data_IF_059906646247
#
_entry.id   IF_059906646247
#
_cell.length_a   1.000
_cell.length_b   1.000
_cell.length_c   1.000
_cell.angle_alpha   90.00
_cell.angle_beta   90.00
_cell.angle_gamma   90.00
#
_symmetry.space_group_name_H-M   'P 1'
#
loop_
_entity.id
_entity.type
_entity.pdbx_description
1 polymer ?
#
# COMPACT_ATOMS: atom_id res chain seq x y z
N UNK A 1 22.44 23.57 49.33
CA UNK A 1 22.77 23.63 47.27
C UNK A 1 21.73 22.73 46.75
N UNK A 2 20.77 22.92 46.24
CA UNK A 2 19.82 21.89 45.98
C UNK A 2 20.54 21.28 44.78
N UNK A 3 20.37 19.45 44.99
CA UNK A 3 20.71 18.26 44.12
C UNK A 3 19.28 18.31 43.02
N UNK A 4 19.44 18.53 41.47
CA UNK A 4 18.61 18.59 40.29
C UNK A 4 18.39 17.79 40.22
N UNK A 5 16.94 16.77 40.12
CA UNK A 5 16.13 16.12 39.90
C UNK A 5 15.49 16.27 38.38
N UNK A 6 16.35 15.86 37.41
CA UNK A 6 15.52 16.25 35.97
C UNK A 6 14.52 14.70 35.76
N UNK A 7 13.70 15.63 36.22
CA UNK A 7 11.99 14.20 35.83
C UNK A 7 11.91 13.91 34.44
N UNK A 8 11.67 12.45 33.95
CA UNK A 8 11.15 12.34 33.56
C UNK A 8 9.39 12.70 32.82
N UNK A 9 9.24 13.22 31.47
CA UNK A 9 8.44 13.96 31.04
C UNK A 9 7.83 12.30 30.05
N UNK A 10 6.99 11.88 31.48
CA UNK A 10 5.83 11.09 30.53
C UNK A 10 4.46 11.99 30.54
N UNK A 11 4.48 12.06 29.32
CA UNK A 11 3.00 12.57 28.81
C UNK A 11 2.05 11.30 28.71
N UNK A 12 1.72 11.05 29.89
CA UNK A 12 0.65 10.47 29.96
C UNK A 12 -0.66 11.19 29.36
N UNK A 13 -1.18 10.71 28.11
CA UNK A 13 -2.38 11.38 27.84
C UNK A 13 -3.49 11.66 28.50
N UNK A 14 -3.85 12.80 28.91
CA UNK A 14 -5.20 13.41 29.82
C UNK A 14 -6.19 13.77 28.99
N UNK A 15 -7.74 13.70 28.47
CA UNK A 15 -8.44 13.59 27.55
C UNK A 15 -7.50 15.43 26.89
N UNK A 16 -7.96 15.35 25.40
CA UNK A 16 -7.93 15.56 24.23
C UNK A 16 -6.78 15.28 23.48
N UNK A 17 -6.56 14.27 23.24
CA UNK A 17 -5.78 13.49 21.83
C UNK A 17 -6.46 13.55 20.72
N UNK A 18 -6.84 13.75 19.16
CA UNK A 18 -7.02 14.02 18.09
C UNK A 18 -6.37 13.07 17.16
N UNK A 19 -5.79 12.15 17.18
CA UNK A 19 -5.23 11.06 16.05
C UNK A 19 -6.04 11.15 14.36
N UNK A 20 -5.24 12.25 13.39
CA UNK A 20 -6.14 12.69 12.49
C UNK A 20 -5.43 12.07 11.20
N UNK A 21 -6.22 11.00 10.13
CA UNK A 21 -5.40 10.53 9.18
C UNK A 21 -5.55 11.31 7.75
N UNK A 22 -5.03 11.74 6.95
CA UNK A 22 -5.13 12.27 5.74
C UNK A 22 -6.36 13.16 4.89
N UNK A 23 -6.01 14.53 5.09
CA UNK A 23 -5.11 14.67 3.43
C UNK A 23 -4.80 16.75 4.00
N UNK A 24 -3.51 16.73 3.91
CA UNK A 24 -2.43 18.05 3.97
C UNK A 24 -3.17 19.24 4.13
N UNK A 25 -4.19 19.76 3.38
CA UNK A 25 -5.09 20.77 3.08
C UNK A 25 -6.11 20.86 4.46
N UNK A 26 -6.74 19.78 4.30
CA UNK A 26 -8.47 19.81 4.69
C UNK A 26 -7.92 19.70 6.32
N UNK A 27 -6.59 19.05 6.70
CA UNK A 27 -5.98 18.61 7.87
C UNK A 27 -5.36 19.76 8.31
N UNK A 28 -4.93 20.89 8.13
CA UNK A 28 -4.08 22.38 8.57
C UNK A 28 -5.34 22.85 9.09
N UNK A 29 -6.58 23.20 8.24
CA UNK A 29 -7.64 23.76 8.77
C UNK A 29 -8.41 22.96 10.03
N UNK A 30 -8.79 21.72 10.11
CA UNK A 30 -9.54 21.54 11.18
C UNK A 30 -8.26 20.86 12.31
N UNK A 31 -7.14 21.07 12.27
CA UNK A 31 -6.24 20.70 13.39
C UNK A 31 -6.11 22.07 14.07
N UNK A 32 -5.44 23.21 13.26
CA UNK A 32 -5.91 24.71 13.76
C UNK A 32 -7.11 24.76 14.53
N UNK A 33 -8.35 24.13 14.34
CA UNK A 33 -9.64 24.56 15.07
C UNK A 33 -9.71 24.08 16.51
N UNK A 34 -8.65 22.53 16.48
CA UNK A 34 -8.37 21.79 17.71
C UNK A 34 -8.03 22.26 18.85
N UNK A 35 -6.59 22.46 18.00
CA UNK A 35 -5.43 23.30 18.80
C UNK A 35 -6.17 24.80 19.93
N UNK A 36 -6.89 25.55 18.62
CA UNK A 36 -7.52 26.86 19.27
C UNK A 36 -8.51 26.18 20.52
N UNK A 37 -9.09 24.90 20.17
CA UNK A 37 -9.81 24.44 21.41
C UNK A 37 -8.72 24.13 22.56
N UNK A 38 -7.64 24.16 22.82
CA UNK A 38 -6.63 23.40 23.66
C UNK A 38 -6.62 21.61 23.41
N UNK A 39 -6.88 20.96 22.13
CA UNK A 39 -6.83 19.87 22.06
C UNK A 39 -5.67 19.23 20.93
N UNK A 40 -4.92 18.94 21.52
CA UNK A 40 -3.49 18.38 21.54
C UNK A 40 -3.92 17.19 19.73
N UNK A 41 -3.18 17.87 18.47
CA UNK A 41 -3.41 16.76 17.29
C UNK A 41 -1.72 16.03 17.20
N UNK A 42 -2.28 15.30 17.39
CA UNK A 42 -1.17 14.10 17.04
C UNK A 42 -1.61 13.69 15.20
N UNK A 43 -0.43 13.75 13.71
CA UNK A 43 -0.31 12.95 12.55
C UNK A 43 -0.03 11.79 12.21
N UNK A 44 -0.49 11.22 11.80
CA UNK A 44 0.19 10.41 11.21
C UNK A 44 -0.42 9.91 9.95
N UNK A 45 0.64 9.31 8.74
CA UNK A 45 0.55 9.26 7.48
C UNK A 45 -0.14 7.50 7.22
N UNK A 46 0.39 6.60 8.11
CA UNK A 46 -0.13 4.88 8.68
C UNK A 46 -0.32 4.26 6.95
N UNK A 47 0.59 5.33 6.16
CA UNK A 47 0.20 4.46 4.64
C UNK A 47 1.72 4.39 4.04
N UNK A 48 2.44 4.93 4.36
CA UNK A 48 4.03 5.25 3.77
C UNK A 48 4.66 4.08 4.40
N UNK A 49 5.35 2.88 3.64
CA UNK A 49 6.17 2.16 4.06
C UNK A 49 6.95 2.59 5.15
N UNK A 50 7.94 3.29 4.65
CA UNK A 50 9.34 4.20 4.91
C UNK A 50 9.07 4.87 6.66
N UNK A 51 7.29 5.05 6.97
CA UNK A 51 7.11 5.26 8.32
C UNK A 51 6.63 4.62 9.44
N UNK A 52 5.77 3.49 8.72
CA UNK A 52 4.32 2.55 9.06
C UNK A 52 5.19 2.08 10.15
N UNK A 53 6.02 1.33 10.86
CA UNK A 53 6.38 0.52 12.05
C UNK A 53 6.93 1.82 12.85
N UNK A 54 7.41 3.13 12.90
CA UNK A 54 7.57 4.05 13.38
C UNK A 54 6.30 4.79 14.21
N UNK A 55 5.36 4.85 13.11
CA UNK A 55 4.22 5.24 13.58
C UNK A 55 3.59 4.33 14.32
N UNK A 56 3.58 3.09 14.37
CA UNK A 56 3.10 1.92 14.93
C UNK A 56 2.90 2.24 16.19
N UNK A 57 4.56 1.83 16.63
CA UNK A 57 5.00 2.28 17.87
C UNK A 57 4.60 3.41 18.30
N UNK A 58 4.94 4.61 17.67
CA UNK A 58 3.87 5.77 18.92
C UNK A 58 2.61 6.05 18.84
N UNK A 59 1.85 4.96 18.28
CA UNK A 59 0.02 4.76 18.22
C UNK A 59 0.44 3.88 19.62
N UNK A 60 1.11 2.61 19.67
CA UNK A 60 0.62 1.73 20.60
C UNK A 60 1.48 2.50 21.92
N UNK A 61 2.30 3.62 22.30
CA UNK A 61 2.81 4.24 23.45
C UNK A 61 1.75 5.27 23.47
N UNK A 62 0.62 5.70 22.52
CA UNK A 62 -0.25 7.05 22.56
C UNK A 62 -2.02 6.06 23.16
N UNK A 63 -1.97 5.21 22.94
CA UNK A 63 -2.71 4.37 22.99
C UNK A 63 -2.62 3.23 24.45
N UNK A 64 -1.55 3.47 24.92
CA UNK A 64 -1.08 2.38 25.99
C UNK A 64 -1.56 0.73 25.58
N UNK A 65 -0.67 0.43 24.40
CA UNK A 65 -0.80 -0.61 23.96
C UNK A 65 0.45 -1.03 23.15
N UNK A 66 1.14 -0.70 24.07
CA UNK A 66 2.98 -1.14 23.12
C UNK A 66 3.53 -2.50 22.92
N UNK A 67 2.38 -3.60 23.60
CA UNK A 67 3.20 -4.87 23.37
C UNK A 67 2.08 -5.35 22.18
N UNK A 68 0.89 -5.11 22.06
CA UNK A 68 0.25 -4.96 20.67
C UNK A 68 0.98 -4.48 19.48
N UNK A 69 1.77 -3.20 19.95
CA UNK A 69 2.13 -2.79 18.66
C UNK A 69 3.66 -3.55 18.08
N UNK A 70 4.50 -4.20 19.27
CA UNK A 70 5.51 -4.99 19.55
C UNK A 70 5.07 -6.15 18.33
N UNK A 71 4.08 -6.38 19.17
CA UNK A 71 3.20 -7.91 18.57
C UNK A 71 3.39 -7.92 16.83
N UNK A 72 2.15 -6.88 16.21
CA UNK A 72 1.79 -6.25 15.04
C UNK A 72 3.25 -6.04 14.09
N UNK A 73 4.59 -5.45 14.69
CA UNK A 73 5.08 -4.94 14.19
C UNK A 73 6.53 -6.16 13.53
N UNK A 74 6.16 -7.26 14.73
CA UNK A 74 6.79 -8.81 14.23
C UNK A 74 6.63 -9.30 13.08
N UNK A 75 4.97 -9.06 12.77
CA UNK A 75 3.99 -9.93 11.97
C UNK A 75 4.42 -9.00 10.70
N UNK A 76 4.53 -7.71 10.57
CA UNK A 76 4.47 -7.20 9.36
C UNK A 76 6.47 -7.13 8.66
N UNK A 77 7.08 -7.17 9.47
CA UNK A 77 8.30 -7.57 9.14
C UNK A 77 8.64 -9.00 8.58
N UNK A 78 7.92 -10.09 9.26
CA UNK A 78 7.78 -11.47 8.84
C UNK A 78 7.37 -11.55 6.91
N UNK A 79 6.28 -10.82 7.31
CA UNK A 79 5.36 -10.64 6.08
C UNK A 79 6.35 -10.06 4.91
N UNK A 80 7.32 -9.48 5.10
CA UNK A 80 8.17 -8.51 3.99
C UNK A 80 9.92 -8.96 4.51
N UNK A 81 10.27 -9.35 5.63
CA UNK A 81 11.88 -10.17 5.24
C UNK A 81 12.77 -11.04 4.45
N UNK A 82 11.17 -11.88 3.85
CA UNK A 82 11.79 -12.96 2.88
C UNK A 82 11.87 -12.38 1.70
N UNK A 83 10.58 -11.28 1.30
CA UNK A 83 10.99 -10.56 -0.29
C UNK A 83 12.10 -9.73 -0.05
N UNK A 84 12.21 -9.06 1.14
CA UNK A 84 13.43 -8.21 1.05
C UNK A 84 14.68 -8.74 1.03
N UNK A 85 15.08 -10.08 1.48
CA UNK A 85 16.04 -10.75 1.40
C UNK A 85 16.56 -11.05 -0.31
N UNK A 86 15.17 -11.88 -0.74
CA UNK A 86 15.24 -12.48 -1.64
C UNK A 86 15.38 -11.36 -3.43
N UNK A 87 14.69 -9.92 -2.94
CA UNK A 87 15.08 -9.01 -4.21
C UNK A 87 16.17 -7.83 -3.42
N UNK A 88 16.98 -8.15 -2.40
CA UNK A 88 18.70 -7.80 -2.36
C UNK A 88 19.32 -8.24 -3.32
N UNK A 89 19.05 -9.77 -3.39
CA UNK A 89 20.13 -10.23 -4.49
C UNK A 89 19.64 -9.71 -6.23
N UNK A 90 18.86 -9.24 -6.29
CA UNK A 90 18.15 -8.66 -7.52
C UNK A 90 19.01 -7.18 -8.05
N UNK A 91 20.34 -7.64 -9.22
CA UNK A 91 20.73 -6.28 -9.38
C UNK A 91 19.62 -4.89 -9.81
N UNK A 92 20.17 -3.99 -9.62
CA UNK A 92 19.02 -2.50 -9.37
C UNK A 92 18.97 -2.37 -11.54
N UNK A 93 19.41 -2.86 -12.15
CA UNK A 93 18.82 -2.84 -13.71
C UNK A 93 18.46 -4.01 -14.21
N UNK A 94 18.72 -4.79 -13.36
CA UNK A 94 17.55 -6.17 -13.71
C UNK A 94 15.68 -5.72 -13.32
N UNK A 95 16.32 -5.26 -12.07
CA UNK A 95 14.74 -5.10 -11.71
C UNK A 95 13.43 -5.03 -12.51
N UNK A 96 12.67 -5.19 -12.60
CA UNK A 96 11.41 -5.51 -13.79
C UNK A 96 10.73 -4.34 -13.36
N UNK A 97 10.12 -3.53 -14.86
CA UNK A 97 10.08 -1.98 -14.51
C UNK A 97 7.98 -1.89 -14.65
N UNK A 98 8.18 -1.30 -13.20
CA UNK A 98 6.19 -1.04 -12.97
C UNK A 98 6.25 0.01 -13.30
N UNK A 99 4.85 0.46 -14.22
CA UNK A 99 3.67 1.48 -14.10
C UNK A 99 2.72 1.22 -13.15
N UNK A 100 2.66 2.04 -11.75
CA UNK A 100 1.81 1.83 -11.36
C UNK A 100 0.83 3.17 -11.26
N UNK A 101 -0.82 3.23 -12.21
CA UNK A 101 -0.83 3.96 -12.17
C UNK A 101 -2.65 3.80 -11.91
N UNK A 102 -3.43 4.65 -11.52
CA UNK A 102 -5.09 4.58 -11.05
C UNK A 102 -4.90 5.70 -9.85
N UNK A 103 -4.33 6.41 -8.86
CA UNK A 103 -4.16 6.90 -7.69
C UNK A 103 -5.73 8.12 -8.37
N UNK A 104 -6.81 7.80 -7.98
CA UNK A 104 -7.95 8.65 -8.11
C UNK A 104 -8.23 9.32 -9.48
N UNK A 105 -7.31 8.65 -10.56
CA UNK A 105 -8.17 8.77 -12.15
C UNK A 105 -6.97 7.83 -12.81
N UNK A 106 -6.76 7.85 -14.27
CA UNK A 106 -6.22 7.75 -14.80
C UNK A 106 -5.02 8.33 -15.27
N UNK A 107 -3.79 8.00 -15.62
CA UNK A 107 -2.52 8.78 -15.94
C UNK A 107 -2.21 9.03 -14.34
N UNK A 108 -2.42 8.85 -13.49
CA UNK A 108 -1.95 9.62 -12.08
C UNK A 108 -1.27 8.49 -11.58
N UNK A 109 -0.04 9.02 -11.46
CA UNK A 109 1.21 8.41 -10.94
C UNK A 109 1.26 8.49 -9.14
N UNK A 110 2.06 7.12 -8.90
CA UNK A 110 2.99 7.95 -7.38
C UNK A 110 4.68 7.58 -7.69
N UNK A 111 5.47 8.65 -8.10
CA UNK A 111 6.63 8.80 -7.92
C UNK A 111 7.47 8.95 -6.55
N UNK A 112 8.62 9.21 -6.90
CA UNK A 112 9.12 9.44 -5.79
C UNK A 112 9.12 10.05 -4.47
N UNK A 113 9.05 9.52 -3.42
CA UNK A 113 8.61 9.60 -1.95
C UNK A 113 7.42 9.41 -1.91
N UNK A 114 6.45 9.07 -2.77
CA UNK A 114 5.10 8.46 -2.65
C UNK A 114 4.79 6.93 -1.93
N UNK A 115 3.67 6.59 -1.65
CA UNK A 115 3.71 5.21 -1.03
C UNK A 115 3.50 4.16 -2.18
N UNK A 116 3.03 4.37 -3.26
CA UNK A 116 2.75 3.91 -4.13
C UNK A 116 4.01 3.81 -5.02
N UNK A 117 5.40 4.16 -5.43
CA UNK A 117 6.75 3.96 -4.93
C UNK A 117 7.36 3.20 -4.12
N UNK A 118 7.27 3.07 -3.05
CA UNK A 118 7.97 2.45 -1.56
C UNK A 118 7.10 0.82 -1.63
N UNK A 119 5.72 1.12 -1.95
CA UNK A 119 5.84 -0.83 -2.25
C UNK A 119 6.15 -1.04 -3.75
N UNK A 120 6.25 -0.53 -4.62
CA UNK A 120 7.14 -1.40 -5.73
C UNK A 120 8.13 -1.45 -5.66
N UNK A 121 9.31 -0.93 -4.99
CA UNK A 121 10.49 -1.01 -4.48
C UNK A 121 10.61 -2.28 -3.28
N UNK A 122 9.60 -2.19 -2.75
CA UNK A 122 9.56 -3.37 -1.09
C UNK A 122 9.03 -4.30 -2.40
N UNK A 123 8.64 -4.53 -2.89
CA UNK A 123 8.45 -5.84 -4.21
C UNK A 123 9.57 -6.17 -5.47
N UNK A 124 10.83 -5.46 -5.01
CA UNK A 124 12.13 -5.51 -5.47
C UNK A 124 11.48 -4.97 -6.96
N UNK A 125 10.61 -3.99 -7.67
CA UNK A 125 10.68 -3.78 -8.63
C UNK A 125 11.39 -2.32 -8.86
N UNK A 126 11.29 -1.55 -10.32
CA UNK A 126 11.80 -0.55 -10.73
C UNK A 126 10.94 0.55 -11.27
N UNK A 127 10.10 1.52 -10.69
CA UNK A 127 9.20 2.52 -10.45
C UNK A 127 9.75 3.37 -12.14
N UNK A 128 8.58 2.54 -13.30
CA UNK A 128 9.59 3.73 -14.31
C UNK A 128 9.16 5.13 -14.57
N UNK A 129 8.26 5.92 -13.00
CA UNK A 129 8.49 7.32 -12.70
C UNK A 129 9.09 7.14 -11.44
N UNK A 130 10.01 6.82 -11.18
CA UNK A 130 10.67 6.99 -9.97
C UNK A 130 11.50 8.50 -10.08
N UNK A 131 11.67 9.07 -11.05
CA UNK A 131 12.52 10.53 -11.51
C UNK A 131 11.23 11.58 -11.18
N UNK A 132 10.17 11.37 -11.54
CA UNK A 132 9.28 12.43 -10.72
C UNK A 132 9.02 12.57 -9.21
N UNK A 133 8.74 13.47 -8.87
CA UNK A 133 9.19 13.36 -7.53
C UNK A 133 6.93 13.90 -7.20
N UNK A 134 6.27 12.70 -6.11
CA UNK A 134 5.08 13.21 -5.27
C UNK A 134 4.56 12.40 -6.53
N UNK A 135 2.98 12.35 -6.13
CA UNK A 135 2.11 12.63 -7.02
C UNK A 135 1.32 13.36 -8.47
N UNK A 136 1.47 12.88 -9.56
CA UNK A 136 1.28 13.06 -10.73
C UNK A 136 0.45 12.74 -11.11
N UNK A 137 -0.23 14.12 -12.69
CA UNK A 137 -0.61 13.14 -14.04
C UNK A 137 0.20 13.46 -14.87
N UNK A 138 0.42 12.48 -15.43
CA UNK A 138 1.18 12.21 -16.40
C UNK A 138 0.40 12.06 -18.53
N UNK A 139 1.27 12.55 -19.17
CA UNK A 139 0.42 12.61 -20.40
C UNK A 139 0.47 10.79 -20.83
N UNK A 140 -0.63 10.25 -21.63
CA UNK A 140 -0.57 8.79 -21.68
C UNK A 140 0.67 8.39 -22.34
N UNK A 141 1.18 9.08 -23.42
CA UNK A 141 2.29 9.10 -24.57
C UNK A 141 3.77 8.93 -23.74
N UNK A 142 4.02 9.19 -22.25
CA UNK A 142 4.99 8.95 -21.61
C UNK A 142 5.10 7.26 -21.04
N UNK A 143 3.93 6.62 -20.41
CA UNK A 143 3.92 5.63 -20.36
C UNK A 143 4.32 4.38 -21.65
N UNK A 144 4.01 4.88 -22.49
CA UNK A 144 4.13 4.02 -23.89
C UNK A 144 5.60 3.98 -23.92
N UNK A 145 6.21 5.02 -23.88
CA UNK A 145 7.97 5.66 -24.43
C UNK A 145 8.99 5.12 -23.30
N UNK A 146 8.11 4.82 -22.26
CA UNK A 146 9.02 4.15 -21.06
C UNK A 146 8.53 2.45 -20.70
N UNK A 147 7.73 2.30 -21.42
CA UNK A 147 7.82 0.71 -22.29
C UNK A 147 7.77 -0.38 -20.74
N UNK A 148 6.65 -0.42 -19.83
CA UNK A 148 6.49 -1.09 -18.37
C UNK A 148 6.80 -2.43 -19.04
N UNK A 149 7.08 -3.18 -18.59
CA UNK A 149 7.54 -4.51 -18.07
C UNK A 149 5.72 -5.10 -17.67
N UNK A 150 5.60 -4.22 -16.49
CA UNK A 150 4.13 -4.42 -15.40
C UNK A 150 3.15 -3.59 -15.33
N UNK A 151 2.19 -3.48 -15.80
CA UNK A 151 1.55 -2.52 -15.33
C UNK A 151 0.66 -2.72 -14.14
N UNK A 152 0.49 -2.26 -13.10
CA UNK A 152 -1.03 -2.45 -11.69
C UNK A 152 -1.37 -1.14 -11.86
N UNK A 153 -2.62 -1.72 -12.11
CA UNK A 153 -3.88 -0.29 -11.51
C UNK A 153 -4.27 -0.71 -10.14
N UNK A 154 -4.81 0.92 -9.54
CA UNK A 154 -5.14 1.19 -8.38
C UNK A 154 -6.44 1.39 -8.90
N UNK A 155 -7.48 0.26 -8.34
CA UNK A 155 -9.06 0.24 -8.24
C UNK A 155 -9.42 1.17 -6.89
N UNK A 156 -10.39 2.04 -7.55
CA UNK A 156 -11.19 2.71 -6.41
C UNK A 156 -12.12 3.08 -6.67
N UNK A 157 -13.19 2.48 -6.31
CA UNK A 157 -15.16 3.17 -6.46
C UNK A 157 -15.42 1.93 -4.86
N UNK A 158 -16.17 3.26 -3.80
CA UNK A 158 -16.28 2.48 -2.88
C UNK A 158 -17.80 1.58 -3.20
N UNK A 159 -17.49 0.79 -2.28
CA UNK A 159 -18.54 -0.62 -2.67
C UNK A 159 -18.68 -1.30 -3.39
N UNK A 160 -17.80 -1.38 -4.28
CA UNK A 160 -17.24 -1.96 -5.67
C UNK A 160 -16.48 -3.04 -5.23
N UNK A 161 -15.91 -3.15 -4.22
CA UNK A 161 -14.73 -4.06 -3.99
C UNK A 161 -14.56 -3.95 -2.63
N UNK A 162 -13.56 -4.95 -2.18
CA UNK A 162 -12.93 -5.37 -0.74
C UNK A 162 -13.87 -6.71 -0.09
N UNK A 163 -14.34 -5.93 1.37
CA UNK A 163 -14.79 -7.09 2.31
C UNK A 163 -16.47 -6.88 2.20
N UNK A 164 -16.74 -5.71 0.72
CA UNK A 164 -18.47 -5.30 1.09
C UNK A 164 -18.56 -6.16 -0.26
N UNK A 165 -18.10 -6.97 -1.06
CA UNK A 165 -18.90 -7.69 -2.35
C UNK A 165 -17.73 -8.88 -2.90
N UNK A 166 -18.54 -9.66 -3.51
CA UNK A 166 -17.71 -11.11 -3.68
C UNK A 166 -17.99 -10.85 -5.33
N UNK A 167 -18.18 -9.70 -5.80
CA UNK A 167 -18.23 -9.31 -7.19
C UNK A 167 -17.63 -9.16 -7.63
N UNK A 168 -16.60 -9.60 -8.42
CA UNK A 168 -15.16 -9.05 -9.33
C UNK A 168 -15.74 -8.45 -10.31
N UNK A 169 -16.78 -8.34 -11.17
CA UNK A 169 -17.26 -8.02 -12.33
C UNK A 169 -16.18 -6.46 -12.41
N UNK A 170 -16.36 -5.66 -11.55
CA UNK A 170 -15.66 -3.80 -11.38
C UNK A 170 -14.54 -3.90 -11.68
N UNK A 171 -13.88 -5.21 -10.92
CA UNK A 171 -12.17 -4.98 -11.07
C UNK A 171 -12.03 -6.12 -12.82
N UNK A 172 -12.50 -6.78 -13.27
CA UNK A 172 -12.63 -7.20 -14.56
C UNK A 172 -12.64 -6.36 -15.40
N UNK A 173 -13.54 -5.11 -15.22
CA UNK A 173 -14.00 -4.19 -16.13
C UNK A 173 -12.89 -3.18 -16.23
N UNK A 174 -11.68 -2.94 -15.05
CA UNK A 174 -11.12 -2.09 -15.07
C UNK A 174 -9.68 -2.53 -15.97
N UNK A 175 -9.74 -3.61 -15.99
CA UNK A 175 -8.77 -4.28 -16.41
C UNK A 175 -8.82 -4.78 -17.98
N UNK A 176 -10.04 -5.04 -18.55
CA UNK A 176 -10.26 -4.57 -19.68
C UNK A 176 -10.41 -3.69 -20.53
N UNK A 177 -10.31 -2.75 -19.36
CA UNK A 177 -10.90 -0.99 -19.91
C UNK A 177 -8.79 -0.83 -20.43
N UNK A 178 -7.82 -1.13 -19.37
CA UNK A 178 -6.13 -0.94 -19.95
C UNK A 178 -5.87 -1.95 -20.72
N UNK A 179 -6.28 -3.16 -20.84
CA UNK A 179 -6.07 -4.33 -21.76
C UNK A 179 -6.67 -3.25 -23.43
N UNK A 180 -7.71 -2.57 -23.16
CA UNK A 180 -8.83 -2.36 -24.81
C UNK A 180 -7.51 -0.45 -24.93
N UNK A 181 -6.92 -0.06 -24.30
CA UNK A 181 -6.13 1.27 -24.27
C UNK A 181 -5.42 1.34 -25.55
N UNK A 182 -5.53 1.62 -26.76
CA UNK A 182 -5.13 1.78 -28.17
C UNK A 182 -3.76 1.94 -28.34
N UNK A 183 -3.53 2.92 -27.03
CA UNK A 183 -2.18 3.71 -27.07
C UNK A 183 -1.09 2.52 -25.95
N UNK A 184 -1.96 1.81 -24.81
CA UNK A 184 -0.91 0.45 -24.56
C UNK A 184 -0.83 -0.89 -25.07
N UNK A 185 -1.41 -0.94 -26.56
CA UNK A 185 -1.47 -1.73 -27.30
C UNK A 185 0.00 -2.54 -27.19
N UNK A 186 0.80 -2.01 -27.31
CA UNK A 186 2.10 -1.71 -28.00
C UNK A 186 3.69 -2.02 -26.80
N UNK A 187 2.80 -1.87 -25.59
CA UNK A 187 3.94 -1.73 -24.54
C UNK A 187 3.68 -3.45 -23.97
N UNK A 188 5.53 -3.68 -22.93
CA UNK A 188 5.62 -5.41 -23.06
C UNK A 188 4.59 -5.49 -22.34
N UNK A 189 4.45 -5.08 -21.21
CA UNK A 189 3.35 -5.62 -20.07
C UNK A 189 1.62 -5.63 -20.77
N UNK A 190 1.27 -5.48 -22.09
CA UNK A 190 0.07 -5.61 -22.03
C UNK A 190 0.51 -6.88 -23.28
N UNK A 191 1.63 -6.91 -24.28
CA UNK A 191 1.85 -8.30 -25.35
C UNK A 191 2.20 -9.28 -24.25
N UNK A 192 2.78 -9.30 -23.18
CA UNK A 192 3.40 -10.54 -21.98
C UNK A 192 1.80 -10.57 -21.20
N UNK A 193 0.79 -9.92 -21.26
CA UNK A 193 -0.17 -10.53 -20.45
C UNK A 193 -0.14 -9.81 -18.68
N UNK A 194 0.90 -9.31 -18.63
CA UNK A 194 1.32 -8.39 -17.35
C UNK A 194 0.81 -7.28 -16.56
N UNK A 195 -0.62 -7.47 -16.70
CA UNK A 195 -1.63 -6.10 -16.18
C UNK A 195 -2.32 -6.57 -14.90
N UNK A 196 -1.86 -5.92 -14.41
CA UNK A 196 -2.81 -6.04 -13.01
C UNK A 196 -3.54 -5.50 -12.19
N UNK A 197 -4.95 -5.63 -11.45
CA UNK A 197 -5.60 -4.44 -11.09
C UNK A 197 -5.68 -5.06 -8.77
N UNK A 198 -5.24 -3.72 -8.84
CA UNK A 198 -5.42 -3.86 -7.02
C UNK A 198 -5.93 -2.66 -6.46
N UNK A 199 -6.57 -2.97 -5.29
CA UNK A 199 -7.79 -1.78 -4.64
C UNK A 199 -6.94 -0.80 -3.70
N UNK A 200 -7.05 0.15 -3.68
CA UNK A 200 -6.77 1.43 -2.69
C UNK A 200 -6.60 0.94 -1.43
N UNK A 201 -7.94 -0.10 -1.02
CA UNK A 201 -7.91 -0.96 0.29
C UNK A 201 -6.43 -1.88 1.12
N UNK A 202 -5.80 -1.96 -0.11
CA UNK A 202 -4.81 -3.14 0.44
C UNK A 202 -3.48 -2.08 0.01
N UNK A 203 -3.22 -1.13 -1.26
CA UNK A 203 -2.15 -0.36 -1.09
C UNK A 203 -2.21 1.11 -0.32
N UNK A 204 -3.08 0.92 0.71
CA UNK A 204 -2.70 2.13 1.73
C UNK A 204 -2.29 1.97 2.98
N UNK A 205 -3.13 1.56 4.32
CA UNK A 205 -2.88 1.01 5.24
C UNK A 205 -2.47 -0.44 5.76
N UNK A 206 -2.35 -1.29 4.92
CA UNK A 206 -2.54 -3.13 4.55
C UNK A 206 -1.35 -2.38 3.05
N UNK A 207 -0.52 -2.02 2.76
CA UNK A 207 0.49 -1.99 1.65
C UNK A 207 1.74 -3.27 1.70
N UNK A 208 1.95 -3.77 3.13
CA UNK A 208 2.38 -4.92 3.10
C UNK A 208 1.74 -6.20 2.60
N UNK A 209 0.66 -6.07 2.34
CA UNK A 209 -0.39 -7.24 1.61
C UNK A 209 0.09 -6.78 0.34
N UNK A 210 0.01 -5.71 0.14
CA UNK A 210 -0.20 -5.31 -1.39
C UNK A 210 1.42 -5.55 -2.14
N UNK A 211 2.31 -5.64 -1.37
CA UNK A 211 3.68 -5.79 -1.78
C UNK A 211 4.22 -7.21 -1.77
N UNK A 212 3.41 -8.33 -1.09
CA UNK A 212 3.26 -9.77 -1.41
C UNK A 212 2.49 -10.03 -2.58
N UNK A 213 1.79 -9.55 -2.87
CA UNK A 213 1.07 -9.70 -4.48
C UNK A 213 1.55 -8.98 -5.43
N UNK A 214 2.64 -7.89 -4.91
CA UNK A 214 3.40 -7.20 -6.29
C UNK A 214 4.54 -8.61 -6.47
N UNK A 215 5.10 -8.41 -5.16
CA UNK A 215 6.68 -9.73 -5.58
C UNK A 215 6.44 -10.72 -6.66
N UNK A 216 5.14 -11.64 -6.06
CA UNK A 216 4.80 -12.74 -6.72
C UNK A 216 4.56 -12.21 -8.25
N UNK A 217 4.06 -11.20 -8.60
CA UNK A 217 3.72 -11.28 -9.76
C UNK A 217 5.18 -11.00 -11.16
N UNK A 218 6.39 -9.93 -10.21
CA UNK A 218 6.83 -9.44 -10.63
C UNK A 218 8.00 -10.78 -10.92
N UNK A 219 8.38 -11.49 -9.95
CA UNK A 219 9.07 -12.42 -9.61
C UNK A 219 8.42 -13.78 -9.62
N UNK A 220 7.08 -14.45 -10.03
CA UNK A 220 6.81 -15.54 -10.05
C UNK A 220 7.52 -16.77 -9.26
N UNK A 221 9.05 -17.20 -10.42
CA UNK A 221 9.39 -18.54 -9.80
C UNK A 221 10.20 -18.11 -8.17
N UNK A 222 10.33 -17.21 -8.13
CA UNK A 222 11.30 -16.56 -7.13
C UNK A 222 10.38 -16.95 -5.60
N UNK A 223 8.91 -16.24 -5.79
CA UNK A 223 7.49 -16.21 -4.52
C UNK A 223 6.59 -17.30 -5.21
N UNK A 224 6.93 -18.48 -5.88
CA UNK A 224 6.13 -19.40 -5.78
C UNK A 224 5.29 -19.87 -4.94
N UNK A 225 6.30 -19.94 -3.54
CA UNK A 225 5.78 -20.34 -2.17
C UNK A 225 5.13 -19.37 -1.57
N UNK A 226 4.98 -17.92 -1.75
CA UNK A 226 4.78 -16.47 -0.81
C UNK A 226 2.88 -17.20 -1.26
N UNK A 227 2.29 -16.70 -0.31
CA UNK A 227 0.44 -16.96 -0.09
C UNK A 227 0.12 -15.71 0.18
N UNK A 228 0.44 -14.45 -0.38
CA UNK A 228 -0.66 -12.98 -0.09
C UNK A 228 -1.88 -12.92 0.55
N UNK A 229 -2.63 -14.39 0.14
CA UNK A 229 -4.04 -14.42 0.41
C UNK A 229 -3.91 -14.55 2.63
N UNK A 230 -3.15 -15.85 2.51
CA UNK A 230 -2.82 -16.20 4.01
C UNK A 230 -2.19 -14.91 4.38
N UNK A 231 -1.11 -14.40 3.91
CA UNK A 231 -1.04 -13.35 5.26
C UNK A 231 -1.98 -12.38 4.97
N UNK A 232 -2.79 -12.11 4.09
CA UNK A 232 -3.92 -11.45 4.50
C UNK A 232 -5.43 -11.93 5.30
N UNK A 233 -5.35 -12.73 5.28
CA UNK A 233 -6.07 -13.98 6.28
C UNK A 233 -5.50 -13.54 7.68
N UNK A 234 -4.64 -14.00 8.14
CA UNK A 234 -3.77 -13.58 9.24
C UNK A 234 -4.14 -12.67 9.81
N UNK A 235 -4.00 -11.64 9.10
CA UNK A 235 -4.01 -10.27 9.54
C UNK A 235 -5.45 -9.71 9.89
N UNK A 236 -6.66 -9.96 8.73
CA UNK A 236 -7.93 -9.93 9.52
C UNK A 236 -8.17 -10.88 10.49
N UNK A 237 -7.45 -11.95 11.26
CA UNK A 237 -8.42 -12.41 12.24
C UNK A 237 -7.52 -12.36 13.06
N UNK A 238 -6.24 -12.31 13.19
CA UNK A 238 -5.48 -11.97 14.66
C UNK A 238 -5.12 -10.76 15.18
N UNK A 239 -5.10 -9.68 14.07
CA UNK A 239 -5.29 -8.21 14.29
C UNK A 239 -6.30 -7.06 14.40
N UNK A 240 -7.30 -7.97 13.11
CA UNK A 240 -8.30 -7.04 13.37
C UNK A 240 -9.64 -7.70 14.35
N UNK A 241 -8.90 -8.95 14.38
CA UNK A 241 -10.52 -10.01 15.29
C UNK A 241 -11.71 -10.17 14.26
N UNK A 242 -11.46 -10.25 13.52
CA UNK A 242 -12.88 -10.40 12.37
C UNK A 242 -12.24 -11.77 11.88
N UNK A 243 -13.98 -12.52 11.96
CA UNK A 243 -14.32 -13.67 11.38
C UNK A 243 -14.54 -13.59 9.99
N UNK A 244 -13.67 -13.27 9.45
CA UNK A 244 -14.11 -12.94 7.63
C UNK A 244 -13.22 -14.12 6.83
N UNK A 245 -13.25 -14.96 6.25
CA UNK A 245 -13.27 -16.10 5.11
C UNK A 245 -12.95 -15.38 3.88
N UNK A 246 -12.14 -14.94 3.75
CA UNK A 246 -11.52 -14.83 2.13
C UNK A 246 -11.43 -15.56 1.10
N UNK A 247 -11.30 -17.56 1.65
CA UNK A 247 -12.02 -18.06 0.81
C UNK A 247 -12.72 -17.90 -0.27
N UNK A 248 -14.19 -17.77 1.03
CA UNK A 248 -15.53 -17.59 0.82
C UNK A 248 -15.90 -16.41 -0.37
N UNK A 249 -15.18 -15.14 0.35
CA UNK A 249 -15.72 -13.61 0.25
C UNK A 249 -14.29 -12.62 0.28
N UNK A 250 -15.12 -11.73 -0.66
CA UNK A 250 -13.95 -10.09 -0.77
C UNK A 250 -13.44 -10.26 -2.28
N UNK A 251 -13.14 -8.73 -2.93
CA UNK A 251 -12.76 -8.98 -3.87
C UNK A 251 -11.40 -7.55 -3.77
N UNK A 252 -10.46 -7.94 -4.29
CA UNK A 252 -9.03 -7.10 -3.87
C UNK A 252 -8.04 -7.08 -4.89
N UNK A 253 -7.79 -8.02 -5.84
CA UNK A 253 -6.98 -8.28 -7.32
C UNK A 253 -7.61 -8.92 -8.30
N UNK A 254 -7.07 -8.07 -9.15
CA UNK A 254 -7.60 -8.75 -10.24
C UNK A 254 -6.27 -9.67 -11.56
N UNK A 255 -6.10 -10.58 -12.02
CA UNK A 255 -5.76 -11.09 -13.22
C UNK A 255 -6.51 -12.44 -13.84
N UNK A 256 -6.53 -12.38 -15.16
CA UNK A 256 -7.55 -13.47 -15.33
C UNK A 256 -7.24 -14.75 -15.28
N UNK A 257 -5.80 -15.02 -15.46
CA UNK A 257 -5.04 -16.65 -14.64
C UNK A 257 -4.82 -16.64 -13.69
N UNK A 258 -4.24 -15.77 -12.81
CA UNK A 258 -3.63 -15.59 -11.42
C UNK A 258 -4.88 -15.22 -10.43
N UNK A 259 -5.26 -14.23 -10.60
CA UNK A 259 -6.19 -14.12 -9.32
C UNK A 259 -8.02 -13.88 -10.50
N UNK A 260 -8.69 -15.07 -10.69
CA UNK A 260 -9.58 -14.99 -11.54
C UNK A 260 -11.15 -14.38 -10.65
N UNK A 261 -10.83 -15.14 -9.63
CA UNK A 261 -11.60 -14.74 -8.54
C UNK A 261 -11.73 -13.54 -7.94
N UNK A 262 -10.51 -13.08 -7.93
CA UNK A 262 -9.40 -11.86 -7.20
C UNK A 262 -9.39 -11.81 -5.64
N UNK A 263 -8.44 -12.60 -5.67
CA UNK A 263 -7.51 -13.31 -4.55
C UNK A 263 -6.41 -13.98 -4.96
#
# INVERSE_FOLDING_TARGET
>A
MVAGHRKNIGVKARCGVSICNTFRNFLRRCSKKLEDAGITVIRFDCFKPGDYLDEVNKLGYILDKEEEAVDFGGFYVECLNGIKEAVAEIPVDERSQVYFGGFGGDYKIGGNGTGLHQIIEMAGGKNIFGDISGYKEIDKEEVMLRDPEIIVKQGYARGKYGYNTDDITWLKDIWAEIEGRIELANVSAVKDERVYVIIKEITGGKHFIAATYMAKWLYPTLFKDLDPKAIHQEYLTRFQGLDFDLDGHGVFVYHPEEHPDGK
#
